data_IF_047897375858
#
_entry.id   IF_047897375858
#
_cell.length_a   1.000
_cell.length_b   1.000
_cell.length_c   1.000
_cell.angle_alpha   90.00
_cell.angle_beta   90.00
_cell.angle_gamma   90.00
#
_symmetry.space_group_name_H-M   'P 1'
#
loop_
_entity.id
_entity.type
_entity.pdbx_description
1 polymer ?
#
# COMPACT_ATOMS: atom_id res chain seq x y z
N UNK A 1 24.47 17.73 0.52
CA UNK A 1 23.28 16.57 0.05
C UNK A 1 22.58 16.63 -1.20
N UNK A 2 22.28 15.88 -2.11
CA UNK A 2 21.53 15.76 -3.10
C UNK A 2 20.33 16.75 -3.30
N UNK A 3 19.99 17.17 -4.10
CA UNK A 3 18.56 17.74 -4.24
C UNK A 3 18.28 17.04 -5.52
N UNK A 4 16.90 16.53 -5.32
CA UNK A 4 16.13 16.11 -6.30
C UNK A 4 15.24 16.78 -6.31
N UNK A 5 14.59 16.51 -7.62
CA UNK A 5 13.97 17.00 -8.92
C UNK A 5 12.62 16.71 -8.95
N UNK A 6 11.83 16.88 -7.95
CA UNK A 6 10.57 16.25 -7.84
C UNK A 6 9.50 16.77 -9.14
N UNK A 7 9.37 17.87 -9.68
CA UNK A 7 8.95 19.00 -10.83
C UNK A 7 9.28 18.67 -11.88
N UNK A 8 10.46 17.43 -12.28
CA UNK A 8 11.27 16.77 -13.99
C UNK A 8 9.60 16.43 -14.20
N UNK A 9 8.89 16.34 -15.45
CA UNK A 9 8.07 15.83 -16.52
C UNK A 9 9.06 14.53 -17.43
N UNK A 10 8.80 13.32 -16.57
CA UNK A 10 9.53 12.60 -17.56
C UNK A 10 8.26 11.40 -17.95
N UNK A 11 8.08 11.54 -19.73
CA UNK A 11 7.03 10.95 -20.26
C UNK A 11 7.70 9.02 -20.37
N UNK A 12 6.36 9.00 -20.04
CA UNK A 12 6.41 7.15 -19.78
C UNK A 12 5.79 6.05 -20.29
N UNK A 13 5.03 7.40 -21.36
CA UNK A 13 4.35 6.58 -22.72
C UNK A 13 5.14 5.73 -23.68
N UNK A 14 4.90 4.53 -23.83
CA UNK A 14 5.96 3.73 -24.99
C UNK A 14 6.59 3.29 -24.32
N UNK A 15 6.79 3.08 -23.06
CA UNK A 15 7.82 2.16 -21.92
C UNK A 15 7.32 0.82 -21.04
N UNK A 16 6.30 0.57 -21.72
CA UNK A 16 5.49 -0.87 -21.49
C UNK A 16 4.92 -0.39 -19.43
N UNK A 17 5.22 1.35 -19.39
CA UNK A 17 4.29 1.82 -17.98
C UNK A 17 2.68 1.43 -17.86
N UNK A 18 1.90 0.73 -16.95
CA UNK A 18 0.47 0.15 -16.62
C UNK A 18 0.09 1.31 -16.31
N UNK A 19 0.73 2.54 -15.61
CA UNK A 19 0.12 3.48 -15.48
C UNK A 19 0.35 4.37 -16.74
N UNK A 20 0.77 4.69 -17.82
CA UNK A 20 1.16 5.45 -19.05
C UNK A 20 0.42 4.94 -20.18
N UNK A 21 -0.38 3.92 -20.29
CA UNK A 21 -0.57 2.91 -21.23
C UNK A 21 -1.49 3.94 -22.34
N UNK A 22 -1.63 4.74 -22.16
CA UNK A 22 -2.68 5.72 -22.77
C UNK A 22 -2.04 6.53 -23.83
N UNK A 23 -2.93 6.48 -24.99
CA UNK A 23 -2.33 6.88 -26.60
C UNK A 23 -2.68 8.10 -26.72
N UNK A 24 -3.18 9.38 -25.57
CA UNK A 24 -3.94 9.98 -25.27
C UNK A 24 -3.38 11.56 -24.58
N UNK A 25 -3.70 12.62 -24.37
CA UNK A 25 -3.38 13.52 -23.39
C UNK A 25 -3.96 12.87 -22.00
N UNK A 26 -4.60 11.94 -21.59
CA UNK A 26 -5.30 11.41 -21.02
C UNK A 26 -4.43 11.31 -19.28
N UNK A 27 -4.51 12.28 -18.58
CA UNK A 27 -3.35 12.25 -16.99
C UNK A 27 -3.73 11.20 -16.05
N UNK A 28 -2.97 10.27 -15.84
CA UNK A 28 -3.12 9.10 -15.07
C UNK A 28 -2.75 9.24 -13.46
N UNK A 29 -3.78 9.47 -13.19
CA UNK A 29 -3.11 9.72 -11.36
C UNK A 29 -4.13 8.60 -10.70
N UNK A 30 -4.03 7.20 -11.28
CA UNK A 30 -4.51 6.37 -10.66
C UNK A 30 -3.78 4.80 -9.97
N UNK A 31 -3.18 4.68 -10.84
CA UNK A 31 -1.54 3.55 -10.06
C UNK A 31 -0.97 4.01 -8.75
N UNK A 32 -1.01 3.56 -7.95
CA UNK A 32 0.04 3.58 -6.66
C UNK A 32 1.84 3.19 -6.94
N UNK A 33 2.37 3.76 -8.37
CA UNK A 33 3.37 4.36 -8.63
C UNK A 33 3.27 5.51 -8.53
N UNK A 34 5.09 6.24 -8.37
CA UNK A 34 5.33 7.77 -8.33
C UNK A 34 5.65 8.28 -9.60
N UNK A 35 5.67 9.56 -10.41
CA UNK A 35 6.10 9.81 -11.40
C UNK A 35 7.17 10.36 -11.37
N UNK A 36 8.42 9.80 -10.47
CA UNK A 36 9.51 10.49 -9.95
C UNK A 36 10.68 9.41 -9.87
N UNK A 37 11.56 10.01 -10.63
CA UNK A 37 12.91 9.30 -10.74
C UNK A 37 13.39 8.42 -9.28
N UNK A 38 13.76 7.15 -9.31
CA UNK A 38 14.24 6.63 -7.72
C UNK A 38 15.49 6.99 -7.84
N UNK A 39 15.90 6.90 -6.26
CA UNK A 39 16.96 7.38 -5.47
C UNK A 39 18.65 6.94 -6.52
N UNK A 40 19.00 8.02 -6.50
CA UNK A 40 20.12 7.79 -7.06
C UNK A 40 21.37 7.01 -6.53
N UNK A 41 21.26 6.54 -5.33
CA UNK A 41 22.31 5.36 -4.74
C UNK A 41 21.49 3.72 -5.38
N UNK A 42 20.43 4.04 -5.94
CA UNK A 42 19.28 2.67 -6.52
C UNK A 42 19.49 2.63 -7.89
N UNK A 43 19.60 3.74 -8.74
CA UNK A 43 19.92 3.81 -10.03
C UNK A 43 21.46 3.43 -10.14
N UNK A 44 22.22 4.00 -8.93
CA UNK A 44 23.87 3.22 -9.08
C UNK A 44 23.92 1.94 -8.93
N UNK A 45 23.23 1.39 -8.19
CA UNK A 45 23.31 0.01 -8.05
C UNK A 45 22.79 -1.09 -9.12
N UNK A 46 21.93 -0.71 -10.07
CA UNK A 46 21.51 -0.92 -11.07
C UNK A 46 22.42 -0.94 -12.13
N UNK A 47 22.69 -0.04 -12.50
CA UNK A 47 24.04 0.34 -13.77
C UNK A 47 25.33 -0.38 -13.31
N UNK A 48 26.03 -0.71 -11.74
CA UNK A 48 27.04 -1.73 -11.56
C UNK A 48 27.01 -3.35 -12.16
N UNK A 49 25.27 -3.73 -11.03
CA UNK A 49 25.03 -5.01 -11.94
C UNK A 49 25.26 -5.29 -12.68
N UNK A 50 24.40 -4.15 -14.37
CA UNK A 50 24.34 -3.82 -15.47
C UNK A 50 26.39 -4.43 -16.13
N UNK A 51 26.25 -3.40 -15.51
CA UNK A 51 28.06 -3.25 -15.83
C UNK A 51 29.05 -4.59 -16.09
N UNK A 52 28.52 -4.75 -14.43
CA UNK A 52 29.67 -5.84 -14.65
C UNK A 52 29.02 -7.54 -15.43
N UNK A 53 27.80 -7.75 -15.67
CA UNK A 53 27.58 -7.95 -17.18
C UNK A 53 27.21 -9.93 -16.60
N UNK A 54 27.67 -10.85 -15.55
CA UNK A 54 27.32 -11.77 -15.74
C UNK A 54 25.87 -11.53 -14.45
N UNK A 55 24.68 -12.30 -14.96
CA UNK A 55 23.67 -12.01 -14.59
C UNK A 55 23.40 -13.72 -13.94
N UNK A 56 24.04 -14.09 -13.20
CA UNK A 56 24.04 -15.91 -12.80
C UNK A 56 22.76 -15.92 -11.15
N UNK A 57 22.61 -16.77 -11.13
CA UNK A 57 21.82 -16.93 -9.57
C UNK A 57 22.33 -16.36 -8.36
N UNK A 58 22.04 -15.87 -7.73
CA UNK A 58 22.46 -14.76 -6.19
C UNK A 58 21.71 -15.19 -5.31
N UNK A 59 21.99 -14.86 -3.95
CA UNK A 59 21.79 -15.05 -2.72
C UNK A 59 21.84 -13.54 -1.98
N UNK A 60 21.26 -13.79 -0.59
CA UNK A 60 20.88 -12.43 0.48
C UNK A 60 22.11 -12.58 0.88
N UNK A 61 23.12 -11.12 1.10
CA UNK A 61 24.32 -11.20 1.44
C UNK A 61 24.32 -10.38 3.35
N UNK A 62 25.10 -10.64 3.56
CA UNK A 62 25.33 -9.90 5.01
C UNK A 62 24.73 -8.53 5.24
N UNK A 63 25.55 -7.49 4.64
CA UNK A 63 25.39 -6.58 4.17
C UNK A 63 23.83 -6.24 3.76
N UNK A 64 22.76 -6.71 3.21
CA UNK A 64 21.82 -6.71 2.75
C UNK A 64 20.79 -6.88 4.10
N UNK A 65 21.02 -8.18 4.76
CA UNK A 65 20.90 -8.32 6.15
C UNK A 65 20.37 -6.84 7.23
N UNK A 66 22.07 -6.59 7.01
CA UNK A 66 22.41 -5.54 8.19
C UNK A 66 21.78 -3.81 7.88
N UNK A 67 21.50 -3.60 6.34
CA UNK A 67 20.73 -2.91 5.63
C UNK A 67 19.28 -2.70 6.21
N UNK A 68 18.60 -4.05 6.29
CA UNK A 68 17.23 -4.13 6.89
C UNK A 68 16.97 -4.05 7.71
N UNK A 69 17.96 -4.63 8.87
CA UNK A 69 18.08 -4.67 10.13
C UNK A 69 17.82 -3.16 11.02
N UNK A 70 19.39 -2.57 10.49
CA UNK A 70 19.45 -1.23 10.83
C UNK A 70 17.94 0.13 10.60
N UNK A 71 17.33 -0.34 9.20
CA UNK A 71 16.14 0.48 8.50
C UNK A 71 15.13 0.77 9.70
N UNK A 72 14.77 -0.65 10.18
CA UNK A 72 13.55 -1.19 10.62
C UNK A 72 13.38 -0.57 11.98
N UNK A 73 14.94 -1.04 12.93
CA UNK A 73 15.17 -0.75 14.12
C UNK A 73 15.67 0.73 14.54
N UNK A 74 16.30 1.48 13.57
CA UNK A 74 16.05 3.17 13.79
C UNK A 74 15.16 3.67 13.55
N UNK A 75 14.29 3.40 12.68
CA UNK A 75 12.55 4.10 12.24
C UNK A 75 11.95 3.59 13.32
N UNK A 76 11.65 2.81 13.87
CA UNK A 76 10.54 2.27 13.73
C UNK A 76 10.56 1.21 15.31
N UNK A 77 12.11 1.43 16.02
CA UNK A 77 12.04 0.33 16.92
C UNK A 77 11.82 -1.39 16.89
N UNK A 78 11.88 -2.04 15.82
CA UNK A 78 11.82 -2.92 15.39
C UNK A 78 12.93 -3.99 15.12
N UNK A 79 13.41 -4.47 16.21
CA UNK A 79 14.04 -5.53 16.92
C UNK A 79 14.08 -6.70 15.84
N UNK A 80 15.02 -7.15 14.88
CA UNK A 80 15.04 -8.05 14.14
C UNK A 80 16.36 -8.44 14.31
N UNK A 81 16.77 -10.05 13.92
CA UNK A 81 17.96 -10.56 13.22
C UNK A 81 17.85 -11.46 12.22
N UNK A 82 18.93 -11.31 11.79
CA UNK A 82 18.66 -12.42 9.80
C UNK A 82 17.51 -13.27 9.90
N UNK A 83 17.31 -13.86 11.08
CA UNK A 83 16.39 -15.33 10.97
C UNK A 83 15.15 -14.95 10.94
N UNK A 84 15.08 -13.76 11.58
CA UNK A 84 13.43 -13.22 11.61
C UNK A 84 12.98 -12.44 9.53
N UNK A 85 13.81 -13.18 9.01
CA UNK A 85 13.97 -12.32 7.58
C UNK A 85 13.57 -13.00 6.50
N UNK A 86 12.38 -13.39 5.84
CA UNK A 86 12.29 -14.05 4.57
C UNK A 86 11.96 -13.06 3.42
N UNK A 87 12.37 -13.97 2.08
CA UNK A 87 12.06 -13.08 0.95
C UNK A 87 11.20 -13.10 0.19
N UNK A 88 10.16 -12.80 -0.72
CA UNK A 88 9.38 -12.95 -1.49
C UNK A 88 9.42 -11.84 -2.48
N UNK A 89 8.37 -12.01 -3.74
CA UNK A 89 8.91 -11.70 -5.06
C UNK A 89 7.82 -10.40 -4.90
N UNK A 90 6.90 -10.53 -3.74
CA UNK A 90 5.73 -8.94 -3.64
C UNK A 90 5.19 -9.50 -2.20
N UNK A 91 4.55 -8.65 -1.94
CA UNK A 91 3.57 -8.44 -0.76
C UNK A 91 2.17 -9.27 -1.28
N UNK A 92 1.92 -8.92 -2.63
CA UNK A 92 0.30 -9.69 -2.72
C UNK A 92 0.70 -11.22 -3.05
N UNK A 93 1.13 -11.79 -3.22
CA UNK A 93 2.35 -13.37 -3.25
C UNK A 93 2.35 -13.85 -1.90
N UNK A 94 3.09 -12.86 -0.95
CA UNK A 94 2.63 -13.32 0.25
C UNK A 94 1.80 -13.09 1.20
N UNK A 95 0.75 -12.67 0.53
CA UNK A 95 -0.38 -12.61 1.39
C UNK A 95 -1.20 -14.05 0.85
N UNK A 96 -1.38 -14.56 -0.32
CA UNK A 96 -1.46 -15.93 -0.82
C UNK A 96 -0.91 -16.96 0.12
N UNK A 97 0.49 -16.94 -0.06
CA UNK A 97 1.41 -17.70 1.13
C UNK A 97 0.92 -18.02 2.56
N UNK A 98 0.77 -16.44 3.20
CA UNK A 98 0.11 -16.71 4.21
C UNK A 98 -0.83 -17.15 4.43
N UNK A 99 -2.30 -17.18 3.51
CA UNK A 99 -3.71 -18.22 3.44
C UNK A 99 -3.06 -19.16 3.64
N UNK A 100 -2.56 -20.25 3.25
CA UNK A 100 -2.07 -21.58 2.72
C UNK A 100 -1.26 -21.83 4.27
N UNK A 101 -0.19 -20.81 4.64
CA UNK A 101 0.22 -21.18 6.13
C UNK A 101 -0.50 -20.86 7.54
N UNK A 102 -1.67 -20.66 7.46
CA UNK A 102 -2.54 -20.12 8.61
C UNK A 102 -4.25 -20.80 8.10
N UNK A 103 -4.40 -21.22 7.26
CA UNK A 103 -5.64 -21.23 6.58
C UNK A 103 -5.88 -22.82 6.03
N UNK A 104 -6.98 -23.60 5.32
CA UNK A 104 -7.28 -24.26 4.83
C UNK A 104 -8.02 -24.01 3.90
N UNK A 105 -8.51 -24.22 2.55
CA UNK A 105 -10.24 -24.24 1.93
C UNK A 105 -11.49 -24.17 2.83
N UNK A 106 -11.90 -23.32 2.72
CA UNK A 106 -12.75 -23.36 3.23
C UNK A 106 -12.85 -22.58 4.72
N UNK A 107 -12.00 -22.36 5.15
CA UNK A 107 -11.42 -21.22 6.16
C UNK A 107 -12.31 -19.56 6.08
N UNK A 108 -12.31 -18.90 7.10
CA UNK A 108 -12.64 -17.42 6.75
C UNK A 108 -11.55 -16.30 7.01
N UNK A 109 -11.23 -15.71 6.52
CA UNK A 109 -10.41 -15.19 6.43
C UNK A 109 -11.08 -13.61 6.52
N UNK A 110 -10.96 -12.57 7.40
CA UNK A 110 -11.42 -11.57 7.58
C UNK A 110 -10.21 -10.23 7.19
N UNK A 111 -11.33 -9.31 6.73
CA UNK A 111 -10.32 -8.05 6.10
C UNK A 111 -11.46 -6.83 6.05
N UNK A 112 -11.09 -5.42 6.10
CA UNK A 112 -11.80 -4.73 6.28
C UNK A 112 -12.43 -4.37 5.14
N UNK A 113 -13.57 -3.42 4.83
CA UNK A 113 -13.87 -2.56 4.20
C UNK A 113 -14.80 -1.47 4.20
N UNK A 114 -13.86 -0.25 3.46
CA UNK A 114 -12.90 -0.96 2.45
C UNK A 114 -11.41 -1.04 2.12
N UNK A 115 -10.95 -2.19 1.44
CA UNK A 115 -9.82 -2.45 1.63
C UNK A 115 -8.94 -2.64 -0.34
N UNK A 116 -7.43 -2.55 -0.01
CA UNK A 116 -6.94 -2.78 -1.31
C UNK A 116 -7.48 -4.08 -2.31
N UNK A 117 -7.80 -3.90 -3.23
CA UNK A 117 -8.32 -5.33 -4.16
C UNK A 117 -7.97 -6.58 -3.79
N UNK A 118 -6.54 -6.64 -4.28
CA UNK A 118 -5.47 -7.65 -3.41
C UNK A 118 -6.28 -9.13 -2.35
N UNK A 119 -6.66 -7.80 -1.39
CA UNK A 119 -6.78 -8.63 0.04
C UNK A 119 -8.02 -9.58 -0.24
N UNK A 120 -9.16 -9.11 -0.46
CA UNK A 120 -10.56 -9.55 -0.86
C UNK A 120 -10.04 -10.85 -2.35
N UNK A 121 -9.47 -10.80 -3.38
CA UNK A 121 -9.68 -11.37 -4.52
C UNK A 121 -8.81 -12.59 -3.84
N UNK A 122 -7.45 -12.33 -3.42
CA UNK A 122 -6.36 -13.54 -2.87
C UNK A 122 -7.33 -14.05 -1.83
N UNK A 123 -8.13 -14.29 -0.90
CA UNK A 123 -8.66 -14.86 -0.11
C UNK A 123 -9.43 -15.98 -0.90
N UNK A 124 -10.63 -15.34 -2.21
CA UNK A 124 -11.77 -16.03 -2.93
C UNK A 124 -10.79 -17.37 -4.06
N UNK A 125 -9.45 -16.16 -4.37
CA UNK A 125 -8.99 -17.28 -5.35
C UNK A 125 -8.27 -18.45 -5.14
N UNK A 126 -7.89 -18.41 -3.44
CA UNK A 126 -7.53 -19.68 -2.68
C UNK A 126 -8.48 -20.51 -1.91
N UNK A 127 -9.76 -19.93 -2.18
CA UNK A 127 -10.77 -21.13 -2.21
C UNK A 127 -11.23 -20.91 -0.29
N UNK A 128 -10.68 -19.36 0.39
CA UNK A 128 -10.98 -19.64 1.84
C UNK A 128 -12.24 -18.56 1.52
N UNK A 129 -13.11 -18.17 2.67
CA UNK A 129 -14.47 -17.63 2.83
C UNK A 129 -14.07 -16.29 2.65
N UNK A 130 -14.74 -14.97 2.26
CA UNK A 130 -14.09 -13.55 2.34
C UNK A 130 -14.89 -13.35 3.91
N UNK A 131 -14.66 -12.53 4.38
CA UNK A 131 -15.68 -12.13 5.56
C UNK A 131 -14.65 -10.83 5.64
N UNK A 132 -16.13 -9.66 5.85
CA UNK A 132 -16.05 -8.31 5.61
C UNK A 132 -16.21 -7.73 6.91
N UNK A 133 -15.10 -6.95 7.81
CA UNK A 133 -15.80 -5.88 8.82
C UNK A 133 -15.72 -4.39 7.99
N UNK A 134 -17.02 -3.77 8.01
CA UNK A 134 -17.07 -2.39 7.53
C UNK A 134 -16.16 -1.22 8.71
N UNK A 135 -15.22 -0.49 7.58
CA UNK A 135 -14.43 0.10 9.01
C UNK A 135 -15.64 1.42 9.02
N UNK A 136 -16.06 2.28 10.24
CA UNK A 136 -16.62 3.29 10.03
C UNK A 136 -15.73 4.68 9.83
N UNK A 137 -16.24 5.63 9.56
CA UNK A 137 -15.94 6.58 9.11
C UNK A 137 -16.50 7.52 10.48
N UNK A 138 -15.72 7.98 10.94
CA UNK A 138 -15.31 9.10 11.91
C UNK A 138 -14.55 10.39 11.85
N UNK A 139 -15.27 11.79 11.65
CA UNK A 139 -14.60 12.75 10.90
C UNK A 139 -13.98 12.50 9.63
N UNK A 140 -14.18 12.07 8.74
CA UNK A 140 -13.55 12.18 7.87
C UNK A 140 -12.30 11.18 7.86
N UNK A 141 -12.03 10.25 8.85
CA UNK A 141 -11.39 8.92 9.38
C UNK A 141 -12.00 7.77 9.27
N UNK A 142 -11.15 6.25 9.11
CA UNK A 142 -11.60 5.22 9.15
C UNK A 142 -11.13 5.02 10.75
N UNK A 143 -12.16 3.84 11.31
CA UNK A 143 -11.66 3.43 12.56
C UNK A 143 -12.18 1.69 12.60
N UNK A 144 -11.22 1.20 13.12
CA UNK A 144 -11.80 -0.25 13.32
C UNK A 144 -12.99 -0.10 13.91
N UNK A 145 -14.06 -0.87 13.93
CA UNK A 145 -14.73 -1.52 14.30
C UNK A 145 -14.61 -2.63 15.02
N UNK A 146 -14.15 -2.83 16.50
CA UNK A 146 -13.43 -4.00 17.38
C UNK A 146 -14.91 -5.03 17.64
N UNK A 147 -16.11 -4.49 17.67
CA UNK A 147 -17.17 -5.28 18.45
C UNK A 147 -17.61 -5.57 17.27
N UNK A 148 -18.05 -5.04 15.90
CA UNK A 148 -18.12 -6.16 14.54
C UNK A 148 -17.27 -7.02 14.17
N UNK A 149 -15.46 -6.63 14.27
CA UNK A 149 -14.87 -7.44 14.08
C UNK A 149 -15.06 -8.65 14.79
N UNK A 150 -15.17 -8.48 16.48
CA UNK A 150 -15.66 -9.62 17.05
C UNK A 150 -16.66 -10.69 16.96
N UNK A 151 -17.91 -9.82 16.90
CA UNK A 151 -18.91 -10.52 16.33
C UNK A 151 -18.92 -11.79 15.14
N UNK A 152 -17.95 -11.11 13.80
CA UNK A 152 -17.28 -11.85 13.11
C UNK A 152 -16.65 -12.88 13.52
N UNK A 153 -15.35 -12.73 13.85
CA UNK A 153 -14.83 -13.91 14.23
C UNK A 153 -15.54 -14.83 14.53
N UNK A 154 -16.54 -14.80 15.68
CA UNK A 154 -17.18 -16.23 16.43
C UNK A 154 -17.92 -16.52 15.83
N UNK A 155 -18.92 -15.65 14.66
CA UNK A 155 -19.98 -16.06 13.50
C UNK A 155 -19.28 -16.90 12.75
N UNK A 156 -18.20 -16.32 11.85
CA UNK A 156 -17.56 -16.96 10.68
C UNK A 156 -16.39 -18.56 11.27
N UNK A 157 -16.08 -17.90 12.58
CA UNK A 157 -15.03 -19.10 12.87
C UNK A 157 -13.79 -18.34 12.66
N UNK A 158 -13.38 -17.45 12.43
CA UNK A 158 -12.43 -16.46 11.64
C UNK A 158 -11.29 -17.11 12.04
N UNK A 159 -9.80 -17.52 10.95
CA UNK A 159 -8.68 -17.98 11.35
C UNK A 159 -7.60 -17.45 10.84
N UNK A 160 -7.87 -16.24 10.25
CA UNK A 160 -6.97 -15.10 9.79
C UNK A 160 -7.48 -14.12 9.79
N UNK A 161 -7.15 -13.07 10.12
CA UNK A 161 -7.30 -11.75 9.88
C UNK A 161 -5.99 -10.66 9.02
N UNK A 162 -6.23 -10.36 7.80
CA UNK A 162 -5.15 -9.67 6.90
C UNK A 162 -5.18 -8.15 7.30
N UNK A 163 -4.90 -7.36 7.65
CA UNK A 163 -4.61 -5.88 8.02
C UNK A 163 -3.83 -5.09 7.13
N UNK A 164 -3.93 -4.10 7.10
CA UNK A 164 -3.44 -2.76 5.81
C UNK A 164 -3.15 -2.06 6.79
N UNK A 165 -1.64 -1.61 6.91
CA UNK A 165 -1.03 -0.42 8.26
C UNK A 165 0.18 -0.49 7.22
N UNK A 166 0.06 1.05 6.95
CA UNK A 166 -0.80 1.88 6.79
C UNK A 166 -1.48 1.82 6.06
N UNK A 167 -3.21 2.01 5.96
CA UNK A 167 -4.26 1.62 5.46
C UNK A 167 -4.51 2.12 4.04
N UNK A 168 -5.12 1.23 2.65
CA UNK A 168 -5.11 1.57 1.43
C UNK A 168 -6.90 1.57 1.36
N UNK A 169 -7.68 2.02 1.27
CA UNK A 169 -7.32 3.49 0.58
C UNK A 169 -7.21 4.70 1.27
N UNK A 170 -7.80 4.13 2.36
CA UNK A 170 -7.97 5.65 3.35
C UNK A 170 -6.98 6.28 3.96
N UNK A 171 -5.79 5.37 3.98
CA UNK A 171 -4.30 6.29 4.30
C UNK A 171 -4.07 6.41 5.75
N UNK A 172 -4.64 5.51 6.69
CA UNK A 172 -4.64 5.61 8.36
C UNK A 172 -3.68 4.75 8.71
N UNK A 173 -3.24 5.74 9.47
CA UNK A 173 -1.92 5.04 10.66
C UNK A 173 -2.60 4.66 11.56
N UNK A 174 -2.86 3.62 11.48
CA UNK A 174 -3.22 2.59 13.20
C UNK A 174 -2.43 3.45 14.12
N UNK A 175 -3.23 3.82 15.39
CA UNK A 175 -2.53 4.11 16.54
C UNK A 175 -2.29 2.81 17.11
N UNK A 176 -0.88 2.70 17.89
CA UNK A 176 -1.07 1.98 18.94
C UNK A 176 -1.62 1.32 19.53
N UNK A 177 -2.74 2.75 20.41
CA UNK A 177 -3.72 1.57 20.72
C UNK A 177 -4.36 0.73 20.08
N UNK A 178 -5.00 1.49 18.97
CA UNK A 178 -5.83 0.72 18.15
C UNK A 178 -5.89 -1.03 17.55
N UNK A 179 -3.95 -0.79 17.40
CA UNK A 179 -3.39 -2.39 16.71
C UNK A 179 -3.13 -2.73 18.33
N UNK A 180 -3.03 -2.49 19.44
CA UNK A 180 -3.54 -3.31 20.98
C UNK A 180 -4.19 -3.75 21.14
N UNK A 181 -5.62 -3.10 20.89
CA UNK A 181 -7.20 -3.91 21.34
C UNK A 181 -7.22 -4.59 20.03
N UNK A 182 -6.72 -4.68 18.51
CA UNK A 182 -7.31 -5.52 17.62
C UNK A 182 -6.03 -6.97 18.21
N UNK A 183 -5.44 -6.25 18.28
CA UNK A 183 -4.54 -7.56 18.91
C UNK A 183 -4.71 -8.73 19.87
N UNK A 184 -4.98 -8.02 21.15
CA UNK A 184 -5.53 -8.39 22.32
C UNK A 184 -7.09 -9.27 21.70
N UNK A 185 -7.90 -8.95 20.99
CA UNK A 185 -8.78 -9.56 20.27
C UNK A 185 -8.52 -10.20 19.45
N UNK A 186 -7.51 -10.72 18.75
CA UNK A 186 -7.24 -12.06 17.92
C UNK A 186 -6.57 -13.00 18.82
N UNK A 187 -6.08 -12.46 19.90
CA UNK A 187 -5.14 -13.20 20.67
C UNK A 187 -6.51 -14.35 21.53
N UNK A 188 -7.17 -13.43 22.04
CA UNK A 188 -8.59 -14.08 22.50
C UNK A 188 -9.11 -15.11 21.96
N UNK A 189 -9.49 -15.18 20.51
CA UNK A 189 -9.98 -16.15 19.73
C UNK A 189 -8.79 -16.94 18.95
N UNK A 190 -7.21 -16.53 19.66
CA UNK A 190 -6.67 -17.58 18.24
C UNK A 190 -6.68 -17.20 17.10
N UNK A 191 -7.02 -15.97 16.25
CA UNK A 191 -7.00 -15.82 15.01
C UNK A 191 -5.71 -15.15 14.58
N UNK A 192 -4.68 -15.45 13.99
CA UNK A 192 -3.63 -15.26 13.31
C UNK A 192 -3.23 -13.84 12.45
N UNK A 193 -2.77 -12.77 12.65
CA UNK A 193 -3.00 -11.59 12.02
C UNK A 193 -1.48 -11.30 11.37
N UNK A 194 -2.12 -11.06 9.48
CA UNK A 194 -0.79 -10.79 9.05
C UNK A 194 -0.89 -9.32 8.19
N UNK A 195 -0.10 -8.60 8.93
CA UNK A 195 -0.11 -6.91 8.33
C UNK A 195 0.62 -6.60 7.72
N UNK A 196 0.45 -6.35 6.54
CA UNK A 196 0.75 -5.71 5.60
C UNK A 196 1.45 -4.24 5.31
N UNK A 197 2.11 -4.09 5.55
CA UNK A 197 3.00 -2.78 6.07
C UNK A 197 3.78 -1.90 4.99
N UNK A 198 3.62 -2.34 3.64
CA UNK A 198 4.38 -1.84 2.14
C UNK A 198 4.44 -0.50 2.04
N UNK A 199 3.42 0.59 3.16
CA UNK A 199 3.19 1.89 3.13
C UNK A 199 4.29 2.37 4.43
N UNK A 200 4.80 1.69 5.34
CA UNK A 200 5.41 1.92 6.90
C UNK A 200 5.78 3.21 6.77
N UNK A 201 6.82 3.28 5.63
CA UNK A 201 7.84 4.79 5.22
C UNK A 201 7.35 5.50 4.90
N UNK A 202 6.05 5.41 4.36
CA UNK A 202 5.39 6.44 3.24
C UNK A 202 4.43 7.41 4.90
N UNK A 203 4.47 7.01 5.89
CA UNK A 203 3.70 7.99 6.89
C UNK A 203 4.42 9.41 6.86
N UNK A 204 3.01 10.32 6.97
CA UNK A 204 3.33 11.55 6.70
C UNK A 204 3.59 12.36 7.94
N UNK A 205 4.20 14.17 7.75
CA UNK A 205 4.67 14.25 9.40
C UNK A 205 3.41 14.62 10.47
N UNK A 206 3.22 14.45 11.49
CA UNK A 206 2.63 14.33 12.95
C UNK A 206 2.00 12.84 13.43
N UNK A 207 2.26 11.77 12.07
CA UNK A 207 2.39 10.52 12.37
C UNK A 207 3.26 10.04 12.70
N UNK A 208 2.71 8.78 13.64
CA UNK A 208 3.99 7.89 13.87
C UNK A 208 2.98 6.34 13.41
N UNK A 209 3.94 5.77 12.91
CA UNK A 209 3.55 4.46 12.22
C UNK A 209 4.44 3.41 13.60
N UNK A 210 3.53 2.48 13.64
CA UNK A 210 3.99 1.08 14.75
C UNK A 210 3.66 -0.32 14.12
N UNK A 211 4.68 -0.99 14.08
CA UNK A 211 4.69 -2.24 13.38
C UNK A 211 4.05 -3.17 14.07
N UNK A 212 3.32 -4.33 13.39
CA UNK A 212 2.92 -4.98 14.59
C UNK A 212 3.21 -6.04 15.40
N UNK A 213 4.37 -6.31 14.79
CA UNK A 213 5.25 -7.85 15.52
C UNK A 213 6.06 -6.91 16.84
N UNK A 214 6.21 -5.24 17.12
CA UNK A 214 6.79 -4.76 17.77
C UNK A 214 5.41 -4.99 19.34
N UNK A 215 4.43 -5.20 18.90
CA UNK A 215 3.12 -5.63 20.13
C UNK A 215 3.23 -6.74 20.13
N UNK A 216 3.66 -7.84 19.68
CA UNK A 216 2.84 -9.00 19.37
C UNK A 216 3.51 -9.89 20.54
N UNK A 217 4.01 -9.71 21.76
CA UNK A 217 4.64 -10.42 22.91
C UNK A 217 3.92 -10.84 23.28
N UNK A 218 4.38 -12.59 23.43
CA UNK A 218 3.88 -14.04 23.44
C UNK A 218 2.36 -13.94 22.80
N UNK A 219 2.16 -13.74 21.70
CA UNK A 219 1.41 -13.98 19.99
C UNK A 219 2.65 -14.39 19.21
N UNK A 220 3.64 -13.97 18.98
CA UNK A 220 4.56 -14.08 17.78
C UNK A 220 4.67 -15.14 16.84
N UNK A 221 3.50 -16.10 17.45
CA UNK A 221 3.38 -17.27 16.45
C UNK A 221 2.19 -17.18 15.65
N UNK A 222 1.67 -16.26 15.41
CA UNK A 222 0.42 -16.05 15.15
C UNK A 222 0.78 -15.02 13.92
N UNK A 223 1.60 -13.79 14.42
CA UNK A 223 1.96 -12.78 13.86
C UNK A 223 3.02 -12.66 13.06
N UNK A 224 2.78 -12.18 11.37
CA UNK A 224 3.78 -11.79 10.42
C UNK A 224 3.91 -10.51 10.08
N UNK A 225 4.32 -9.77 9.52
CA UNK A 225 4.80 -8.35 9.03
C UNK A 225 5.03 -8.55 7.24
N UNK A 226 4.16 -8.12 6.45
CA UNK A 226 4.40 -7.70 5.21
C UNK A 226 5.51 -6.51 4.74
N UNK A 227 6.20 -6.29 4.06
CA UNK A 227 7.16 -5.32 3.92
C UNK A 227 7.54 -5.26 2.59
N UNK A 228 8.08 -3.87 2.18
CA UNK A 228 8.52 -3.73 0.65
C UNK A 228 9.20 -2.54 0.75
N UNK A 229 10.76 -2.10 0.01
CA UNK A 229 11.05 -1.28 -0.32
C UNK A 229 10.05 -0.51 -2.01
N UNK A 230 9.13 -1.22 -2.08
CA UNK A 230 8.88 -0.99 -3.62
C UNK A 230 7.91 0.39 -3.78
N UNK A 231 7.41 0.05 -2.52
CA UNK A 231 6.21 2.06 -2.50
C UNK A 231 7.40 2.60 -1.95
N UNK A 232 8.53 2.42 -1.13
CA UNK A 232 8.76 3.50 -0.40
C UNK A 232 10.04 3.79 -1.00
N UNK A 233 10.49 3.72 -2.54
CA UNK A 233 11.41 4.11 -2.80
C UNK A 233 11.19 4.09 -5.00
N UNK A 234 9.57 3.72 -5.20
CA UNK A 234 9.10 3.61 -6.25
C UNK A 234 9.57 3.10 -7.37
N UNK A 235 10.29 1.63 -6.80
CA UNK A 235 10.89 0.89 -7.63
C UNK A 235 9.78 -0.68 -7.53
N UNK A 236 8.55 -0.07 -7.93
CA UNK A 236 7.28 -1.71 -8.06
C UNK A 236 7.96 -2.46 -9.59
N UNK A 237 8.94 -2.24 -10.28
CA UNK A 237 8.70 -3.01 -11.56
C UNK A 237 9.70 -4.03 -11.02
N UNK A 238 10.53 -3.65 -10.06
CA UNK A 238 12.39 -4.66 -9.65
C UNK A 238 11.84 -6.11 -8.77
N UNK A 239 10.61 -5.55 -8.15
CA UNK A 239 9.72 -7.01 -7.55
C UNK A 239 10.47 -7.50 -6.14
N UNK A 240 10.41 -7.39 -5.22
CA UNK A 240 10.77 -7.67 -3.84
C UNK A 240 10.06 -7.56 -3.04
N UNK A 241 9.88 -8.44 -1.67
CA UNK A 241 9.57 -7.98 -0.56
C UNK A 241 10.23 -8.70 0.83
N UNK A 242 9.52 -8.46 1.73
CA UNK A 242 10.13 -9.36 3.08
C UNK A 242 8.84 -9.17 3.92
N UNK A 243 9.02 -10.91 4.77
CA UNK A 243 8.04 -11.34 5.73
C UNK A 243 9.10 -11.63 6.81
N UNK A 244 8.33 -10.81 8.12
CA UNK A 244 8.99 -10.41 9.37
C UNK A 244 8.18 -11.71 10.13
N UNK A 245 8.79 -12.06 10.63
CA UNK A 245 8.47 -13.23 12.24
C UNK A 245 9.20 -13.45 13.02
N UNK A 246 9.05 -13.50 14.55
CA UNK A 246 9.99 -13.95 15.21
C UNK A 246 9.81 -15.31 16.12
N UNK A 247 8.60 -16.35 15.82
CA UNK A 247 8.32 -17.42 16.02
C UNK A 247 8.98 -18.23 15.37
N UNK A 248 9.97 -19.19 15.72
CA UNK A 248 11.22 -20.01 14.73
C UNK A 248 10.23 -20.92 14.27
N UNK A 249 9.40 -21.80 14.86
CA UNK A 249 8.23 -22.87 14.30
C UNK A 249 7.15 -22.09 13.24
N UNK A 250 7.27 -21.17 13.16
CA UNK A 250 5.97 -20.15 11.89
C UNK A 250 6.97 -20.14 10.91
N UNK A 251 8.16 -19.52 11.00
CA UNK A 251 9.29 -19.12 10.17
C UNK A 251 9.63 -20.14 8.80
N UNK A 252 9.83 -21.47 10.17
CA UNK A 252 10.02 -23.02 9.43
C UNK A 252 8.95 -23.66 8.75
N UNK A 253 7.40 -22.94 8.53
CA UNK A 253 6.15 -23.15 8.51
C UNK A 253 6.01 -22.45 6.70
N UNK A 254 6.30 -21.09 7.42
CA UNK A 254 6.65 -20.24 6.17
C UNK A 254 7.37 -20.55 5.11
N UNK A 255 9.02 -20.79 5.57
CA UNK A 255 9.46 -21.28 4.58
C UNK A 255 9.45 -22.85 3.46
N UNK A 256 9.07 -23.83 4.34
CA UNK A 256 8.24 -24.70 3.96
C UNK A 256 7.46 -24.63 2.84
N UNK A 257 5.86 -23.62 2.92
CA UNK A 257 5.34 -23.17 2.19
C UNK A 257 6.01 -22.37 0.70
N UNK A 258 7.17 -21.77 1.14
CA UNK A 258 8.07 -20.88 -0.38
C UNK A 258 8.69 -21.63 -0.82
N UNK A 259 9.06 -23.10 -0.30
CA UNK A 259 9.81 -23.99 -1.19
C UNK A 259 8.82 -24.82 -1.95
N UNK A 260 7.36 -25.47 -1.58
CA UNK A 260 6.66 -25.81 -2.57
C UNK A 260 6.05 -24.95 -3.67
N UNK A 261 6.23 -23.28 -3.25
CA UNK A 261 5.82 -22.90 -4.37
C UNK A 261 7.18 -22.01 -5.34
N UNK A 262 8.20 -22.36 -5.01
CA UNK A 262 9.46 -22.09 -5.36
C UNK A 262 9.36 -20.54 -5.20
N UNK A 263 9.05 -19.95 -4.41
CA UNK A 263 9.07 -18.77 -3.96
C UNK A 263 9.41 -17.86 -3.34
N UNK A 264 10.82 -18.58 -2.49
CA UNK A 264 11.63 -18.32 -1.91
C UNK A 264 13.12 -17.40 -1.97
N UNK A 265 13.24 -17.33 -3.38
CA UNK A 265 14.15 -16.27 -4.17
C UNK A 265 14.17 -15.09 -4.64
N UNK A 266 14.83 -14.24 -4.86
CA UNK A 266 14.49 -12.98 -5.14
C UNK A 266 15.28 -13.14 -6.72
N UNK A 267 15.38 -11.86 -7.37
CA UNK A 267 16.37 -12.12 -8.61
C UNK A 267 17.44 -10.68 -8.40
N UNK A 268 18.54 -10.90 -8.84
CA UNK A 268 19.64 -10.39 -8.29
C UNK A 268 19.57 -8.79 -8.19
N UNK A 269 18.53 -8.13 -9.49
CA UNK A 269 18.64 -6.44 -8.94
C UNK A 269 17.36 -6.85 -8.07
N UNK A 270 16.83 -7.31 -7.03
CA UNK A 270 15.91 -6.95 -6.28
C UNK A 270 16.69 -6.69 -5.01
N UNK A 271 17.86 -7.61 -4.46
CA UNK A 271 18.49 -7.97 -3.45
C UNK A 271 19.30 -6.34 -3.52
N UNK A 272 19.70 -5.87 -4.81
CA UNK A 272 20.86 -4.63 -4.56
C UNK A 272 20.18 -3.53 -4.79
N UNK A 273 18.81 -3.24 -5.03
CA UNK A 273 18.15 -2.37 -4.90
C UNK A 273 17.45 -2.13 -3.64
N UNK A 274 17.21 -3.68 -2.92
CA UNK A 274 16.90 -2.97 -1.34
C UNK A 274 17.99 -3.10 -0.42
N UNK A 275 19.09 -3.58 -0.98
CA UNK A 275 20.24 -2.99 -0.17
C UNK A 275 20.92 -1.53 -0.17
N UNK A 276 20.53 -1.02 -1.48
CA UNK A 276 21.12 0.32 -1.56
C UNK A 276 20.17 1.33 -1.48
N UNK A 277 19.04 0.64 -1.33
CA UNK A 277 18.25 1.64 -0.85
C UNK A 277 17.68 2.16 0.62
N UNK A 278 17.60 1.26 1.13
CA UNK A 278 17.81 0.95 2.77
C UNK A 278 19.64 1.75 3.12
N UNK A 279 20.71 1.43 2.52
CA UNK A 279 21.76 1.96 2.84
C UNK A 279 21.80 3.60 2.41
N UNK A 280 21.38 3.97 1.72
CA UNK A 280 21.32 5.12 0.92
C UNK A 280 20.26 6.30 0.17
N UNK A 281 18.88 5.50 0.75
CA UNK A 281 17.67 6.14 0.02
C UNK A 281 17.07 7.15 0.59
N UNK A 282 17.72 7.03 2.08
CA UNK A 282 16.67 7.88 3.02
C UNK A 282 16.75 9.10 2.86
N UNK A 283 17.75 10.26 2.49
CA UNK A 283 17.55 11.22 1.53
C UNK A 283 16.66 11.51 1.18
N UNK A 284 16.50 10.83 0.05
CA UNK A 284 15.58 10.90 -1.36
C UNK A 284 14.62 10.57 -0.67
N UNK A 285 13.75 9.80 0.07
CA UNK A 285 12.32 9.77 0.92
C UNK A 285 12.16 10.79 1.71
N UNK A 286 12.93 11.43 2.27
CA UNK A 286 12.54 12.63 2.94
C UNK A 286 12.34 13.64 1.99
N UNK A 287 12.76 14.20 1.02
CA UNK A 287 12.55 15.20 0.33
C UNK A 287 11.47 14.91 -0.68
N UNK A 288 11.21 13.62 -1.06
CA UNK A 288 9.78 12.79 -1.47
C UNK A 288 8.54 13.33 -0.65
N UNK A 289 8.97 12.73 0.51
CA UNK A 289 7.52 13.07 1.36
C UNK A 289 7.35 14.37 1.44
N UNK A 290 8.49 15.34 1.97
CA UNK A 290 7.89 16.71 1.68
C UNK A 290 7.27 17.02 0.34
N UNK A 291 7.89 16.92 -0.68
CA UNK A 291 6.96 17.36 -1.74
C UNK A 291 5.52 16.88 -2.20
N UNK A 292 5.37 15.32 -1.72
CA UNK A 292 3.90 14.67 -1.81
C UNK A 292 3.15 15.17 -1.09
N UNK A 293 3.57 15.39 0.36
CA UNK A 293 2.78 16.35 1.78
C UNK A 293 2.46 17.47 1.44
N UNK A 294 3.25 18.52 0.66
CA UNK A 294 2.61 19.61 -0.47
C UNK A 294 1.52 19.42 -1.73
N UNK A 295 1.97 18.15 -2.40
CA UNK A 295 0.76 17.78 -3.27
C UNK A 295 -0.28 17.82 -2.61
N UNK A 296 -0.26 16.99 -1.45
CA UNK A 296 -1.56 16.61 -0.40
C UNK A 296 -2.05 17.97 -0.20
N UNK A 297 -1.56 19.23 0.29
CA UNK A 297 -2.06 20.41 0.55
C UNK A 297 -2.58 20.97 -0.47
N UNK A 298 -1.92 21.21 -1.67
CA UNK A 298 -2.63 22.04 -2.91
C UNK A 298 -3.97 20.98 -3.15
N UNK A 299 -4.04 19.37 -2.91
CA UNK A 299 -5.28 18.92 -3.82
C UNK A 299 -5.99 19.05 -2.67
N UNK A 300 -5.84 19.17 -1.38
CA UNK A 300 -7.25 19.33 -0.60
C UNK A 300 -7.44 21.26 -0.85
N UNK A 301 -6.60 21.88 -0.46
CA UNK A 301 -7.12 23.09 -0.95
C UNK A 301 -7.47 23.65 -2.12
N UNK A 302 -7.10 23.06 -3.02
CA UNK A 302 -7.67 23.08 -4.85
C UNK A 302 -9.22 22.68 -4.80
N UNK A 303 -9.34 21.58 -3.92
CA UNK A 303 -10.97 20.58 -3.61
C UNK A 303 -11.70 21.23 -2.80
N UNK A 304 -11.79 22.15 -1.77
CA UNK A 304 -12.08 22.46 -0.82
C UNK A 304 -12.68 24.20 -1.48
N UNK A 305 -11.67 24.43 -2.19
CA UNK A 305 -11.87 26.36 -3.01
C UNK A 305 -13.26 26.11 -4.13
N UNK A 306 -13.09 24.79 -5.07
CA UNK A 306 -13.45 24.77 -6.51
C UNK A 306 -14.37 23.20 -6.28
N UNK A 307 -14.39 22.39 -5.24
CA UNK A 307 -15.21 21.26 -5.17
C UNK A 307 -15.60 20.66 -3.87
N UNK A 308 -16.11 21.91 -3.51
CA UNK A 308 -16.48 21.77 -1.80
C UNK A 308 -17.42 21.08 -1.62
N UNK A 309 -18.19 19.88 -2.25
CA UNK A 309 -19.03 18.94 -1.94
C UNK A 309 -18.20 17.13 -2.08
N UNK A 310 -17.00 17.59 -2.85
CA UNK A 310 -16.16 16.73 -2.65
C UNK A 310 -15.40 16.73 -0.78
N UNK A 311 -16.34 14.94 -0.25
CA UNK A 311 -15.79 15.09 1.06
C UNK A 311 -14.14 14.44 0.61
N UNK A 312 -12.60 15.19 1.15
CA UNK A 312 -11.53 14.58 0.89
C UNK A 312 -11.49 13.70 2.32
N UNK A 313 -10.91 12.78 2.50
CA UNK A 313 -9.79 11.88 3.33
C UNK A 313 -8.94 12.21 3.58
N UNK A 314 -8.13 12.77 4.34
CA UNK A 314 -6.64 13.37 4.04
C UNK A 314 -5.97 12.37 4.41
N UNK A 315 -5.01 12.14 4.10
CA UNK A 315 -4.28 10.45 4.60
C UNK A 315 -3.34 10.71 5.62
N UNK A 316 -2.82 10.00 6.60
CA UNK A 316 -1.61 9.93 7.84
C UNK A 316 -0.81 9.26 6.99
N UNK A 317 -0.77 9.08 5.61
CA UNK A 317 0.64 8.10 5.27
C UNK A 317 -0.31 7.83 3.77
N UNK A 318 0.53 7.13 2.97
CA UNK A 318 1.26 7.10 1.35
C UNK A 318 0.26 8.59 0.83
N UNK A 319 0.99 8.45 -1.13
CA UNK A 319 0.77 9.37 -1.71
C UNK A 319 -0.94 9.08 -2.40
N UNK A 320 -1.88 8.70 -1.67
CA UNK A 320 -3.00 8.25 -1.90
C UNK A 320 -3.99 9.40 -1.17
N UNK A 321 -4.84 10.04 -2.06
CA UNK A 321 -6.05 10.65 -1.02
C UNK A 321 -7.56 10.01 -1.89
N UNK A 322 -8.02 9.56 -0.41
CA UNK A 322 -9.49 9.06 -1.04
C UNK A 322 -10.67 10.32 -0.85
N UNK A 323 -11.03 10.14 -2.21
CA UNK A 323 -12.19 11.70 -2.43
C UNK A 323 -13.76 10.52 -2.15
N UNK A 324 -14.52 11.23 -1.36
CA UNK A 324 -16.43 10.93 -1.44
C UNK A 324 -16.73 11.70 -2.93
N UNK A 325 -17.05 11.52 -3.73
CA UNK A 325 -17.83 12.24 -4.71
C UNK A 325 -19.07 12.20 -4.80
N UNK A 326 -19.84 11.43 -3.85
CA UNK A 326 -21.49 10.79 -3.97
C UNK A 326 -22.11 12.17 -3.77
N UNK A 327 -21.88 13.54 -3.50
CA UNK A 327 -22.79 14.77 -4.09
C UNK A 327 -22.52 15.29 -5.33
N UNK A 328 -21.49 14.54 -6.36
CA UNK A 328 -21.98 14.53 -7.84
C UNK A 328 -22.19 13.91 -8.59
N UNK A 329 -22.40 12.56 -8.40
CA UNK A 329 -22.96 11.29 -9.08
C UNK A 329 -24.23 10.23 -8.57
N UNK A 330 -24.89 9.33 -9.17
CA UNK A 330 -25.65 8.35 -8.29
C UNK A 330 -25.16 7.40 -8.61
N UNK A 331 -23.65 6.99 -9.57
CA UNK A 331 -23.48 5.87 -10.12
C UNK A 331 -22.14 5.93 -10.04
N UNK A 332 -21.57 4.78 -9.61
CA UNK A 332 -20.05 4.95 -9.31
C UNK A 332 -19.70 4.51 -11.18
N UNK A 333 -19.83 3.89 -12.39
CA UNK A 333 -19.83 4.18 -14.03
C UNK A 333 -19.97 5.11 -14.16
N UNK A 334 -21.13 6.23 -14.21
CA UNK A 334 -21.47 7.49 -14.13
C UNK A 334 -19.54 8.51 -13.82
N UNK A 335 -19.35 7.91 -12.61
CA UNK A 335 -18.58 9.03 -12.01
C UNK A 335 -17.30 8.55 -13.04
N UNK A 336 -16.93 7.34 -12.85
CA UNK A 336 -16.03 6.87 -13.38
C UNK A 336 -15.82 7.59 -15.33
N UNK A 337 -16.39 7.61 -15.93
CA UNK A 337 -16.95 7.42 -17.31
C UNK A 337 -16.83 9.59 -17.28
N UNK A 338 -17.25 10.06 -16.53
CA UNK A 338 -17.94 11.77 -16.64
C UNK A 338 -15.51 11.81 -16.64
N UNK A 339 -14.91 11.56 -15.20
CA UNK A 339 -13.66 11.88 -15.39
C UNK A 339 -12.92 11.07 -16.60
N UNK A 340 -12.97 10.09 -16.80
CA UNK A 340 -11.83 9.54 -18.28
C UNK A 340 -12.67 10.28 -19.27
N UNK A 341 -13.79 10.80 -19.39
CA UNK A 341 -13.93 11.28 -20.80
C UNK A 341 -13.50 12.64 -20.45
N UNK A 342 -13.22 13.41 -19.29
CA UNK A 342 -12.94 14.29 -19.04
C UNK A 342 -10.75 14.16 -19.20
N UNK A 343 -10.47 13.12 -19.81
CA UNK A 343 -8.81 12.85 -19.92
C UNK A 343 -8.53 12.77 -18.48
N UNK A 344 -9.27 12.72 -17.53
CA UNK A 344 -8.73 12.30 -15.64
C UNK A 344 -8.90 10.87 -15.58
N UNK A 345 -7.75 9.98 -15.03
CA UNK A 345 -7.75 8.40 -14.78
C UNK A 345 -7.65 8.37 -13.31
N UNK A 346 -8.32 8.15 -12.48
CA UNK A 346 -8.44 7.84 -11.10
C UNK A 346 -9.06 5.89 -10.66
N UNK A 347 -8.99 5.60 -9.74
CA UNK A 347 -9.13 4.39 -9.52
C UNK A 347 -10.40 4.69 -8.87
N UNK A 348 -11.51 4.24 -9.37
CA UNK A 348 -13.27 3.91 -8.77
C UNK A 348 -12.72 2.77 -7.33
N UNK A 349 -13.77 4.03 -6.77
CA UNK A 349 -13.76 3.27 -5.30
C UNK A 349 -14.64 2.17 -4.96
N UNK A 350 -15.16 1.60 -5.66
CA UNK A 350 -16.20 0.35 -5.72
C UNK A 350 -15.21 -0.59 -5.82
N UNK A 351 -13.86 -0.35 -6.10
CA UNK A 351 -12.76 -1.56 -6.49
C UNK A 351 -12.49 -2.10 -5.26
N UNK A 352 -12.63 -1.49 -4.29
CA UNK A 352 -11.98 -1.47 -2.56
C UNK A 352 -13.28 -1.92 -2.36
N UNK A 353 -14.26 -2.67 -2.50
CA UNK A 353 -15.20 -3.12 -1.78
C UNK A 353 -16.75 -1.93 -1.60
N UNK A 354 -17.69 -2.72 -1.04
CA UNK A 354 -18.63 -1.91 -1.32
C UNK A 354 -19.12 -0.33 -0.68
N UNK A 355 -18.40 -0.42 0.15
CA UNK A 355 -17.96 0.87 1.04
C UNK A 355 -17.33 1.72 0.33
N UNK A 356 -16.92 1.71 -1.09
CA UNK A 356 -15.93 2.34 -1.97
C UNK A 356 -16.93 3.07 -3.21
N UNK A 357 -18.29 2.66 -2.77
CA UNK A 357 -19.54 3.31 -3.43
C UNK A 357 -19.45 4.40 -3.80
N UNK A 358 -19.23 5.43 -4.90
CA UNK A 358 -19.28 6.61 -5.24
C UNK A 358 -18.34 7.35 -5.02
N UNK A 359 -16.83 6.52 -4.46
CA UNK A 359 -15.63 7.32 -3.41
C UNK A 359 -14.37 6.83 -4.97
N UNK A 360 -13.63 7.94 -4.91
CA UNK A 360 -12.48 7.52 -6.05
C UNK A 360 -10.94 7.95 -5.23
N UNK A 361 -10.14 7.47 -5.46
CA UNK A 361 -9.09 7.10 -4.90
C UNK A 361 -7.84 7.96 -6.15
N UNK A 362 -7.48 8.95 -5.74
CA UNK A 362 -6.26 9.88 -6.56
C UNK A 362 -5.08 9.62 -6.04
N UNK A 363 -4.04 9.54 -6.70
CA UNK A 363 -2.39 9.51 -6.78
C UNK A 363 -1.69 11.12 -6.77
N UNK A 364 -0.96 11.38 -5.91
CA UNK A 364 -0.73 12.94 -5.75
C UNK A 364 1.20 12.77 -5.82
N UNK A 365 1.14 11.65 -6.07
CA UNK A 365 3.35 11.35 -6.33
C UNK A 365 3.57 11.57 -7.55
N UNK A 366 3.24 12.85 -8.08
CA UNK A 366 3.46 13.03 -9.39
C UNK A 366 4.13 14.73 -9.92
N UNK A 367 4.87 15.39 -10.75
CA UNK A 367 5.12 16.71 -10.30
C UNK A 367 3.70 17.15 -10.63
N UNK A 368 4.14 18.46 -9.76
CA UNK A 368 2.86 19.52 -9.23
C UNK A 368 1.89 19.96 -10.42
N UNK A 369 2.45 20.80 -11.67
CA UNK A 369 2.27 20.52 -12.80
C UNK A 369 1.24 20.00 -13.64
N UNK A 370 1.49 18.42 -13.41
CA UNK A 370 0.45 17.60 -14.23
C UNK A 370 -0.42 17.42 -12.95
N UNK A 371 -0.08 17.17 -11.46
CA UNK A 371 -1.60 17.32 -10.74
C UNK A 371 -2.08 18.63 -10.52
N UNK A 372 -2.01 19.52 -11.13
CA UNK A 372 -3.13 20.81 -11.25
C UNK A 372 -3.54 20.48 -12.35
N UNK A 373 -2.93 20.33 -13.75
CA UNK A 373 -3.70 19.94 -14.63
C UNK A 373 -5.00 19.28 -14.41
N UNK A 374 -4.59 17.87 -14.08
CA UNK A 374 -5.57 16.81 -13.59
C UNK A 374 -6.59 17.32 -12.84
N UNK A 375 -6.50 18.00 -11.14
CA UNK A 375 -7.67 18.69 -10.74
C UNK A 375 -8.34 19.76 -11.77
N UNK A 376 -8.03 20.52 -12.66
CA UNK A 376 -8.73 21.24 -13.01
C UNK A 376 -9.18 20.18 -13.87
N UNK A 377 -8.96 19.36 -14.75
CA UNK A 377 -10.32 18.44 -15.82
C UNK A 377 -11.16 18.03 -14.28
N UNK A 378 -10.73 17.17 -13.50
CA UNK A 378 -11.73 17.13 -12.51
C UNK A 378 -12.53 18.04 -12.17
N UNK A 379 -12.57 19.23 -11.93
CA UNK A 379 -12.96 20.40 -11.84
C UNK A 379 -14.35 20.85 -12.63
N UNK A 380 -13.48 20.88 -14.17
CA UNK A 380 -14.29 20.62 -15.27
C UNK A 380 -15.86 20.05 -15.64
N UNK A 381 -15.34 18.83 -15.05
CA UNK A 381 -15.92 17.42 -15.57
C UNK A 381 -17.06 17.38 -14.72
N UNK A 382 -16.98 17.57 -13.46
CA UNK A 382 -17.91 17.21 -12.05
C UNK A 382 -18.76 18.83 -12.01
N UNK A 383 -18.20 19.71 -12.46
CA UNK A 383 -19.34 21.29 -12.18
C UNK A 383 -19.86 20.81 -14.06
N UNK A 384 -19.86 20.22 -14.96
CA UNK A 384 -20.38 20.11 -16.12
C UNK A 384 -22.14 20.09 -16.46
N UNK A 385 -22.48 20.79 -16.65
CA UNK A 385 -24.38 20.45 -17.11
C UNK A 385 -24.76 19.06 -17.12
N UNK A 386 -24.01 17.97 -17.97
CA UNK A 386 -24.26 16.71 -17.86
C UNK A 386 -24.51 16.28 -16.23
N UNK A 387 -24.09 16.31 -15.23
CA UNK A 387 -23.92 16.27 -13.85
C UNK A 387 -25.40 16.38 -13.65
N UNK A 388 -25.62 17.62 -13.66
CA UNK A 388 -26.58 18.40 -13.32
C UNK A 388 -27.90 18.46 -13.64
N UNK A 389 -28.14 17.55 -15.22
CA UNK A 389 -29.50 17.75 -15.62
C UNK A 389 -29.80 16.42 -15.26
N UNK A 390 -29.45 15.43 -14.53
CA UNK A 390 -29.79 13.86 -13.78
C UNK A 390 -30.25 14.08 -12.43
N UNK A 391 -30.20 14.98 -11.83
CA UNK A 391 -30.67 15.15 -10.49
C UNK A 391 -31.51 16.19 -10.42
N UNK A 392 -32.91 15.69 -11.28
CA UNK A 392 -34.28 16.39 -10.90
C UNK A 392 -35.34 15.01 -10.92
#
# INVERSE_FOLDING_TARGET
MVQYNFDEIIDRRDTGSVKWHYSDDTIPLWVADMDFKAAQPILKAIEQVAQHGILGYTKPTEALYESIIQWHGSRYGLQLDKRNILFSPGVVPSLALMMNVFTVAGDAVLVNDPIYTPFMTKVEQNGRTLVRSVLKEVERKYRLDLADIEAKIIEHKVKLYLLCNPHNPGGRVWTRQELEALLALCKKYDVAIVSDEIHQDLTLSGHTFTPLLTLAKGYEHKVVNLTSMTKTFNVAGIKGSMIFAKDEALLRKISQQQRLNDEYELNLFAYEVMRSAYEGGGEWLAQALNYIEANIDLTVQFLEENLPKVKVMRPEASYLIWLDCSAYAQEDQMLYDTLRDAKVELNAGIKYGAEGHLKMRLNVACPKALLLEGLNRMYKALNSDVLNSNVI
#
